data_IF_239143626181
#
_entry.id   IF_239143626181
#
_cell.length_a   1.000
_cell.length_b   1.000
_cell.length_c   1.000
_cell.angle_alpha   90.00
_cell.angle_beta   90.00
_cell.angle_gamma   90.00
#
_symmetry.space_group_name_H-M   'P 1'
#
loop_
_entity.id
_entity.type
_entity.pdbx_description
1 polymer ?
#
# COMPACT_ATOMS: atom_id res chain seq x y z
N UNK A 1 -20.17 -22.44 5.68
CA UNK A 1 -20.36 -21.62 4.92
C UNK A 1 -18.59 -20.38 4.94
N UNK A 2 -18.45 -19.81 3.73
CA UNK A 2 -17.42 -19.01 3.34
C UNK A 2 -17.59 -17.56 3.78
N UNK A 3 -16.75 -16.75 5.05
CA UNK A 3 -17.07 -15.74 5.52
C UNK A 3 -16.95 -14.47 4.52
N UNK A 4 -17.42 -13.60 4.71
CA UNK A 4 -17.44 -12.20 3.54
C UNK A 4 -15.82 -11.67 4.06
N UNK A 5 -14.99 -11.28 2.61
CA UNK A 5 -13.72 -11.15 3.01
C UNK A 5 -14.07 -9.66 3.22
N UNK A 6 -13.19 -9.34 4.38
CA UNK A 6 -13.32 -7.60 4.58
C UNK A 6 -12.09 -7.24 4.53
N UNK A 7 -10.97 -7.36 4.00
CA UNK A 7 -9.83 -7.15 3.55
C UNK A 7 -9.06 -7.65 2.63
N UNK A 8 -8.37 -6.99 1.49
CA UNK A 8 -7.42 -7.60 0.40
C UNK A 8 -6.27 -7.16 0.54
N UNK A 9 -5.50 -8.10 -0.15
CA UNK A 9 -3.42 -7.64 0.13
C UNK A 9 -3.54 -6.94 -1.31
N UNK A 10 -3.14 -5.17 -1.38
CA UNK A 10 -3.01 -4.67 -2.30
C UNK A 10 -1.10 -4.57 -2.07
N UNK A 11 -0.97 -3.86 -3.75
CA UNK A 11 -0.10 -3.20 -3.65
C UNK A 11 0.04 -1.77 -3.87
N UNK A 12 1.08 -0.97 -3.34
CA UNK A 12 0.86 0.46 -3.02
C UNK A 12 2.22 1.13 -3.29
N UNK A 13 1.96 2.66 -3.90
CA UNK A 13 3.23 3.23 -4.04
C UNK A 13 3.10 4.62 -3.03
N UNK A 14 4.19 5.34 -3.21
CA UNK A 14 4.03 6.71 -2.48
C UNK A 14 5.50 7.51 -3.19
N UNK A 15 5.44 8.82 -3.44
CA UNK A 15 6.61 9.50 -3.96
C UNK A 15 7.79 9.22 -3.15
N UNK A 16 9.06 9.37 -3.88
CA UNK A 16 10.05 8.86 -3.13
C UNK A 16 10.41 9.74 -1.95
N UNK A 17 9.75 11.03 -1.93
CA UNK A 17 10.48 11.99 -0.71
C UNK A 17 9.12 12.30 0.36
N UNK A 18 8.21 11.03 0.54
CA UNK A 18 7.16 10.95 1.13
C UNK A 18 8.01 10.27 2.54
N UNK A 19 7.44 10.14 3.80
CA UNK A 19 7.50 9.18 4.49
C UNK A 19 7.63 8.02 4.54
N UNK A 20 8.55 6.92 4.65
CA UNK A 20 8.56 5.51 3.72
C UNK A 20 7.47 4.95 5.09
N UNK A 21 6.47 4.41 4.86
CA UNK A 21 6.17 3.50 6.06
C UNK A 21 6.78 2.27 6.63
N UNK A 22 7.05 2.02 7.73
CA UNK A 22 7.76 0.62 8.31
C UNK A 22 6.44 -0.66 8.43
N UNK A 23 6.78 -2.08 8.44
CA UNK A 23 6.09 -2.83 8.63
C UNK A 23 5.26 -2.83 9.88
N UNK A 24 4.21 -3.14 9.63
CA UNK A 24 2.89 -3.23 10.86
C UNK A 24 2.46 -1.56 11.13
N UNK A 25 2.99 -0.61 10.28
CA UNK A 25 2.23 0.38 10.23
C UNK A 25 0.68 1.06 9.70
N UNK A 26 -0.13 0.93 10.33
CA UNK A 26 -1.69 0.90 10.27
C UNK A 26 -2.32 1.89 9.13
N UNK A 27 -2.98 0.98 8.39
CA UNK A 27 -3.85 1.51 7.54
C UNK A 27 -5.68 2.16 8.62
N UNK A 28 -5.93 3.19 7.63
CA UNK A 28 -6.62 3.96 8.17
C UNK A 28 -8.15 4.26 7.06
N UNK A 29 -8.98 3.97 7.71
CA UNK A 29 -10.41 4.51 7.20
C UNK A 29 -10.82 6.34 6.81
N UNK A 30 -9.88 6.82 7.53
CA UNK A 30 -9.78 8.20 7.04
C UNK A 30 -8.56 9.19 7.43
N UNK A 31 -7.98 9.75 6.70
CA UNK A 31 -6.71 11.14 7.11
C UNK A 31 -7.53 11.79 7.95
N UNK A 32 -8.41 12.42 8.00
CA UNK A 32 -9.16 13.58 8.39
C UNK A 32 -9.73 13.53 9.99
N UNK A 33 -9.75 12.25 10.22
CA UNK A 33 -10.42 11.91 11.59
C UNK A 33 -9.34 11.09 12.70
N UNK A 34 -9.27 11.62 13.66
CA UNK A 34 -8.24 11.35 14.18
C UNK A 34 -8.53 9.59 14.74
N UNK A 35 -9.74 9.45 15.63
CA UNK A 35 -10.34 8.17 16.17
C UNK A 35 -10.60 7.12 15.04
N UNK A 36 -10.91 6.80 13.64
CA UNK A 36 -11.08 6.56 12.73
C UNK A 36 -10.92 5.43 12.78
N UNK A 37 -11.24 4.14 12.13
CA UNK A 37 -11.19 2.75 11.98
C UNK A 37 -10.05 2.30 11.91
N UNK A 38 -9.40 1.35 12.28
CA UNK A 38 -7.90 0.32 11.52
C UNK A 38 -8.48 -0.59 10.59
N UNK A 39 -8.21 -0.17 9.18
CA UNK A 39 -8.57 -0.72 8.39
C UNK A 39 -7.91 -2.06 7.64
N UNK A 40 -6.60 -1.90 8.18
CA UNK A 40 -5.71 -2.72 7.58
C UNK A 40 -4.26 -2.49 7.92
N UNK A 41 -3.24 -2.92 7.37
CA UNK A 41 -1.61 -2.75 8.01
C UNK A 41 -0.90 -3.07 6.70
N UNK A 42 0.34 -2.31 6.62
CA UNK A 42 1.60 -2.34 6.21
C UNK A 42 2.10 -3.92 5.92
N UNK A 43 2.37 -4.63 5.17
CA UNK A 43 3.07 -5.84 5.36
C UNK A 43 4.70 -5.76 4.86
N UNK A 44 5.02 -4.63 3.52
CA UNK A 44 6.06 -4.76 3.50
C UNK A 44 5.88 -3.33 3.04
N UNK A 45 7.31 -2.80 2.92
CA UNK A 45 7.51 -1.30 1.98
C UNK A 45 8.98 -0.73 1.94
N UNK A 46 9.64 -0.39 0.63
CA UNK A 46 11.08 -0.42 0.26
C UNK A 46 11.30 0.84 -0.73
N UNK A 47 11.98 1.51 -0.90
CA UNK A 47 12.42 2.10 -2.14
C UNK A 47 13.15 1.43 -3.10
N UNK A 48 11.98 1.45 -4.22
CA UNK A 48 12.46 1.19 -5.57
C UNK A 48 13.44 2.09 -6.15
N UNK A 49 15.12 1.98 -6.62
CA UNK A 49 15.71 2.54 -7.48
C UNK A 49 15.08 2.61 -8.55
N UNK A 50 14.82 1.63 -9.36
CA UNK A 50 14.14 1.20 -10.40
C UNK A 50 12.66 2.12 -10.99
N UNK A 51 11.83 2.17 -10.22
CA UNK A 51 11.36 2.82 -9.95
C UNK A 51 11.23 4.29 -9.65
N UNK A 52 12.07 4.61 -8.87
CA UNK A 52 12.50 5.89 -7.89
C UNK A 52 11.39 6.50 -7.06
N UNK A 53 10.20 5.51 -6.74
CA UNK A 53 9.34 5.28 -5.65
C UNK A 53 9.61 4.65 -4.60
N UNK A 54 8.74 4.95 -3.27
CA UNK A 54 8.80 4.10 -2.44
C UNK A 54 7.45 2.88 -2.94
N UNK A 55 7.77 1.87 -2.83
CA UNK A 55 6.57 0.92 -3.20
C UNK A 55 6.21 -0.47 -1.87
N UNK A 56 5.15 -0.74 -1.97
CA UNK A 56 4.86 -1.69 -0.71
C UNK A 56 3.31 -3.02 -1.16
N UNK A 57 3.25 -3.18 -0.14
CA UNK A 57 2.21 -4.09 -0.10
C UNK A 57 1.43 -3.90 1.23
N UNK A 58 0.17 -4.16 1.29
CA UNK A 58 -0.30 -3.78 2.57
C UNK A 58 -1.94 -3.88 2.26
N UNK A 59 -2.27 -4.57 3.42
CA UNK A 59 -3.62 -5.06 3.92
C UNK A 59 -4.58 -3.98 4.10
N UNK A 60 -5.58 -3.55 2.91
CA UNK A 60 -6.47 -2.21 2.90
C UNK A 60 -7.87 -2.73 3.24
N UNK A 61 -8.94 -2.06 3.79
CA UNK A 61 -10.17 -2.55 3.79
C UNK A 61 -11.02 -2.62 2.50
N UNK A 62 -12.15 -3.38 2.29
CA UNK A 62 -12.32 -3.71 0.67
C UNK A 62 -12.88 -2.70 0.29
N UNK A 63 -13.50 -1.74 0.98
CA UNK A 63 -13.57 -0.30 0.21
C UNK A 63 -12.68 0.46 -0.21
N UNK A 64 -11.04 0.02 -0.06
CA UNK A 64 -10.21 0.74 -0.09
C UNK A 64 -9.24 0.28 -1.09
N UNK A 65 -9.49 -0.67 -1.54
CA UNK A 65 -8.81 -2.10 -2.46
C UNK A 65 -8.47 -1.39 -4.13
N UNK A 66 -9.24 -0.72 -4.77
CA UNK A 66 -9.64 -0.59 -6.22
C UNK A 66 -8.18 0.10 -6.41
N UNK A 67 -7.45 -0.02 -7.70
CA UNK A 67 -6.49 0.21 -8.82
C UNK A 67 -6.63 2.13 -8.66
N UNK A 68 -5.76 2.85 -8.15
CA UNK A 68 -5.55 4.64 -7.90
C UNK A 68 -6.20 4.93 -6.94
N UNK A 69 -7.23 4.30 -5.96
CA UNK A 69 -7.29 4.90 -4.80
C UNK A 69 -6.51 5.04 -3.94
N UNK A 70 -6.39 6.63 -3.23
CA UNK A 70 -5.58 6.55 -1.78
C UNK A 70 -6.47 6.46 -0.67
N UNK A 71 -5.11 5.82 -0.11
CA UNK A 71 -5.58 5.56 1.20
C UNK A 71 -4.07 6.17 2.18
N UNK A 72 -5.06 6.09 3.62
CA UNK A 72 -4.32 6.78 4.46
C UNK A 72 -3.28 5.92 5.21
N UNK A 73 -2.08 6.16 5.53
CA UNK A 73 -1.26 5.11 6.16
C UNK A 73 -0.83 6.35 7.77
N UNK A 74 -0.83 5.54 8.85
CA UNK A 74 -0.05 6.45 9.74
C UNK A 74 1.17 5.67 9.88
N UNK A 75 2.24 6.70 9.71
CA UNK A 75 3.41 6.31 10.05
C UNK A 75 4.01 6.94 11.74
N UNK A 76 4.75 6.89 11.54
CA UNK A 76 5.77 7.44 12.98
C UNK A 76 5.45 8.93 13.69
N UNK A 77 5.70 9.00 14.66
CA UNK A 77 5.25 10.14 15.14
C UNK A 77 3.73 10.68 14.81
N UNK A 78 2.61 10.27 13.85
CA UNK A 78 1.72 10.27 14.06
C UNK A 78 1.26 10.98 12.80
N UNK A 79 2.33 11.36 11.63
CA UNK A 79 2.19 11.56 10.27
C UNK A 79 1.27 10.58 9.68
N UNK A 80 0.76 11.14 8.60
CA UNK A 80 -0.19 10.53 7.85
C UNK A 80 0.08 10.43 6.51
N UNK A 81 0.57 9.50 5.56
CA UNK A 81 0.69 9.33 4.04
C UNK A 81 -0.56 9.04 3.58
N UNK A 82 -0.62 9.44 2.42
CA UNK A 82 -1.54 9.02 1.53
C UNK A 82 -1.02 8.01 0.20
N UNK A 83 -1.05 6.69 0.36
CA UNK A 83 -0.61 5.64 -0.61
C UNK A 83 -1.70 5.22 -1.86
N UNK A 84 -0.86 5.50 -2.88
CA UNK A 84 -1.98 5.06 -3.85
C UNK A 84 -1.91 3.63 -4.00
N UNK A 85 -2.98 2.81 -4.37
CA UNK A 85 -3.08 1.47 -4.44
C UNK A 85 -2.60 1.53 -6.07
N UNK A 86 -1.72 0.11 -6.97
CA UNK A 86 -1.30 0.30 -7.80
C UNK A 86 -1.37 -1.11 -8.22
N UNK A 87 -1.55 -1.05 -9.64
CA UNK A 87 -1.54 -2.85 -10.36
C UNK A 87 -0.27 -3.48 -10.21
N UNK A 88 -0.01 -4.77 -9.72
CA UNK A 88 1.00 -5.66 -9.45
C UNK A 88 1.22 -6.53 -11.02
N UNK A 89 2.74 -7.11 -11.04
CA UNK A 89 3.65 -6.62 -10.52
C UNK A 89 4.04 -5.11 -10.17
N UNK A 90 5.28 -4.67 -9.54
CA UNK A 90 5.47 -3.53 -9.27
C UNK A 90 6.68 -2.98 -10.76
N UNK A 91 7.15 -4.49 -11.08
CA UNK A 91 8.19 -3.90 -12.30
C UNK A 91 8.24 -5.05 -12.70
N UNK A 92 8.57 -5.29 -14.21
CA UNK A 92 8.22 -6.07 -15.59
C UNK A 92 7.35 -6.87 -15.23
N UNK A 93 6.44 -6.15 -15.55
CA UNK A 93 4.79 -6.51 -15.70
C UNK A 93 4.82 -8.02 -17.06
N UNK A 94 5.06 -7.81 -18.14
CA UNK A 94 5.52 -8.37 -19.30
C UNK A 94 6.26 -9.72 -18.77
N UNK A 95 6.89 -9.99 -17.99
CA UNK A 95 8.04 -10.87 -17.72
C UNK A 95 8.86 -11.05 -18.65
N UNK A 96 9.46 -9.61 -19.22
CA UNK A 96 10.18 -9.75 -20.22
C UNK A 96 11.67 -10.38 -19.66
N UNK A 97 11.91 -10.16 -18.42
CA UNK A 97 13.42 -10.40 -17.96
C UNK A 97 13.39 -11.50 -17.42
N UNK A 98 12.52 -12.54 -17.83
CA UNK A 98 12.22 -14.13 -17.19
C UNK A 98 12.56 -14.84 -18.87
N UNK A 99 12.64 -14.36 -19.95
CA UNK A 99 12.52 -14.94 -20.96
C UNK A 99 13.85 -15.48 -20.96
N UNK A 100 14.14 -17.20 -21.55
CA UNK A 100 15.27 -17.43 -21.48
C UNK A 100 15.14 -18.08 -22.82
N UNK A 101 16.53 -17.74 -23.72
CA UNK A 101 16.98 -17.77 -25.20
C UNK A 101 17.28 -18.93 -25.50
#
# INVERSE_FOLDING_TARGET
MARKQTRKLVGFKLDAKSARPLEGHIVLSSSTQADCAITGNVTSCEYSSTLGANIGMAFVGIEQHDVGTKFPIRVDHGEVVMAEVVNLPFYDADNARQEVL
#
